data_IF_662285189522
#
_entry.id   IF_662285189522
#
_cell.length_a   1.000
_cell.length_b   1.000
_cell.length_c   1.000
_cell.angle_alpha   90.00
_cell.angle_beta   90.00
_cell.angle_gamma   90.00
#
_symmetry.space_group_name_H-M   'P 1'
#
loop_
_entity.id
_entity.type
_entity.pdbx_description
1 polymer ?
#
# COMPACT_ATOMS: atom_id res chain seq x y z
N UNK A 1 -1.36 -9.77 -18.05
CA UNK A 1 -2.66 -9.44 -17.99
C UNK A 1 -3.07 -8.10 -17.63
N UNK A 2 -4.29 -7.96 -17.92
CA UNK A 2 -4.42 -6.00 -17.95
C UNK A 2 -5.24 -6.03 -16.59
N UNK A 3 -5.06 -4.54 -15.80
CA UNK A 3 -5.22 -4.51 -14.40
C UNK A 3 -7.06 -4.41 -14.30
N UNK A 4 -7.45 -4.33 -15.50
CA UNK A 4 -9.03 -4.23 -15.36
C UNK A 4 -9.55 -5.52 -15.06
N UNK A 5 -8.94 -6.24 -15.81
CA UNK A 5 -9.60 -8.20 -15.78
C UNK A 5 -8.68 -8.74 -14.44
N UNK A 6 -7.89 -8.34 -14.03
CA UNK A 6 -7.28 -8.87 -12.52
C UNK A 6 -8.30 -8.23 -11.82
N UNK A 7 -9.16 -6.84 -11.50
CA UNK A 7 -9.97 -6.85 -10.71
C UNK A 7 -10.82 -7.10 -10.58
N UNK A 8 -11.51 -7.22 -11.83
CA UNK A 8 -12.56 -8.33 -12.17
C UNK A 8 -12.31 -9.59 -11.41
N UNK A 9 -11.65 -9.90 -12.15
CA UNK A 9 -11.47 -11.71 -11.12
C UNK A 9 -11.18 -11.66 -9.42
N UNK A 10 -10.55 -10.59 -8.92
CA UNK A 10 -10.51 -10.03 -7.81
C UNK A 10 -11.97 -9.69 -6.91
N UNK A 11 -12.68 -9.07 -7.35
CA UNK A 11 -14.22 -8.86 -7.28
C UNK A 11 -14.94 -9.85 -7.36
N UNK A 12 -14.81 -10.96 -8.37
CA UNK A 12 -15.51 -12.51 -8.10
C UNK A 12 -15.18 -13.14 -7.05
N UNK A 13 -13.78 -13.18 -6.68
CA UNK A 13 -13.72 -13.87 -5.42
C UNK A 13 -13.57 -13.33 -4.61
N UNK A 14 -13.64 -12.60 -4.09
CA UNK A 14 -14.18 -11.65 -3.07
C UNK A 14 -15.67 -11.41 -2.63
N UNK A 15 -16.77 -11.48 -4.12
CA UNK A 15 -17.65 -11.57 -3.73
C UNK A 15 -18.36 -9.50 -3.54
N UNK A 16 -17.38 -8.87 -4.03
CA UNK A 16 -17.94 -7.66 -3.93
C UNK A 16 -18.87 -7.25 -4.74
N UNK A 17 -20.12 -6.21 -4.17
CA UNK A 17 -21.23 -5.66 -4.61
C UNK A 17 -21.04 -5.25 -5.42
N UNK A 18 -20.00 -4.22 -6.55
CA UNK A 18 -19.21 -3.69 -7.40
C UNK A 18 -18.06 -3.85 -7.95
N UNK A 19 -17.81 -4.10 -8.99
CA UNK A 19 -16.69 -3.79 -9.80
C UNK A 19 -16.24 -2.39 -9.42
N UNK A 20 -14.94 -2.37 -8.86
CA UNK A 20 -14.37 -0.87 -8.81
C UNK A 20 -13.84 -0.56 -10.33
N UNK A 21 -14.56 0.50 -10.64
CA UNK A 21 -14.23 1.54 -12.31
C UNK A 21 -13.06 2.38 -12.03
N UNK A 22 -12.31 2.46 -13.13
CA UNK A 22 -11.70 3.82 -12.96
C UNK A 22 -11.88 5.07 -13.14
N UNK A 23 -11.09 5.78 -12.43
CA UNK A 23 -11.01 7.18 -12.35
C UNK A 23 -10.54 7.82 -13.30
N UNK A 24 -10.76 9.12 -13.12
CA UNK A 24 -10.34 10.30 -13.82
C UNK A 24 -8.70 9.64 -14.08
N UNK A 25 -7.93 9.71 -13.00
CA UNK A 25 -6.26 9.78 -13.12
C UNK A 25 -5.85 8.38 -13.30
N UNK A 26 -7.08 7.30 -13.73
CA UNK A 26 -6.99 5.92 -14.24
C UNK A 26 -6.54 4.81 -13.26
N UNK A 27 -7.20 5.69 -11.72
CA UNK A 27 -6.59 4.58 -10.65
C UNK A 27 -7.80 3.75 -10.36
N UNK A 28 -7.86 2.88 -10.04
CA UNK A 28 -8.93 2.11 -9.10
C UNK A 28 -8.89 1.90 -7.91
N UNK A 29 -9.94 2.08 -7.12
CA UNK A 29 -9.92 2.10 -5.77
C UNK A 29 -10.38 0.89 -5.32
N UNK A 30 -9.46 0.13 -4.45
CA UNK A 30 -9.94 -1.32 -4.03
C UNK A 30 -10.51 -1.06 -2.47
N UNK A 31 -11.55 -0.87 -1.98
CA UNK A 31 -11.60 -0.47 -0.17
C UNK A 31 -11.81 -2.27 0.00
N UNK A 32 -10.32 -2.54 0.90
CA UNK A 32 -10.45 -3.71 1.23
C UNK A 32 -11.12 -3.74 2.58
N UNK A 33 -10.95 -2.53 3.63
CA UNK A 33 -11.74 -2.88 4.60
C UNK A 33 -12.22 -1.30 4.82
N UNK A 34 -13.40 -1.22 5.76
CA UNK A 34 -13.30 0.04 5.87
C UNK A 34 -12.35 1.32 6.47
N UNK A 35 -11.36 0.91 6.62
CA UNK A 35 -10.15 1.63 7.51
C UNK A 35 -8.68 1.60 6.39
N UNK A 36 -8.87 0.21 5.38
CA UNK A 36 -7.69 0.19 4.06
C UNK A 36 -8.05 0.46 2.82
N UNK A 37 -8.08 1.32 2.02
CA UNK A 37 -7.99 1.44 0.58
C UNK A 37 -7.04 1.86 -0.07
N UNK A 38 -6.49 0.40 -1.00
CA UNK A 38 -5.82 0.53 -2.14
C UNK A 38 -6.12 0.90 -3.24
N UNK A 39 -5.01 2.11 -3.80
CA UNK A 39 -4.97 2.62 -5.12
C UNK A 39 -4.18 1.79 -6.01
N UNK A 40 -5.43 1.20 -7.11
CA UNK A 40 -3.98 0.52 -8.17
C UNK A 40 -3.88 0.90 -9.67
N UNK A 41 -2.97 1.25 -10.02
CA UNK A 41 -2.82 1.89 -11.62
C UNK A 41 -2.31 0.58 -12.66
N UNK A 42 -2.67 1.09 -13.77
CA UNK A 42 -2.37 -0.14 -14.99
C UNK A 42 -0.47 0.31 -15.56
N UNK A 43 -0.10 -0.27 -15.26
CA UNK A 43 1.34 0.47 -15.89
C UNK A 43 1.63 -0.49 -16.98
N UNK A 44 2.92 0.03 -17.99
CA UNK A 44 3.26 -0.97 -19.66
C UNK A 44 4.35 -1.44 -19.60
N UNK A 45 5.28 -2.21 -18.84
CA UNK A 45 3.67 -3.40 -18.05
C UNK A 45 3.78 -3.14 -16.86
N UNK A 46 2.82 -4.01 -16.34
CA UNK A 46 2.86 -4.07 -14.53
C UNK A 46 1.79 -3.33 -13.84
N UNK A 47 1.55 -3.24 -12.51
CA UNK A 47 0.82 -2.71 -11.50
C UNK A 47 1.69 -1.74 -10.54
N UNK A 48 0.58 -1.14 -10.39
CA UNK A 48 1.33 0.42 -9.46
C UNK A 48 0.25 0.10 -8.16
N UNK A 49 0.69 -0.22 -6.54
CA UNK A 49 -0.31 -0.37 -5.49
C UNK A 49 0.16 1.07 -4.64
N UNK A 50 -1.02 1.84 -3.89
CA UNK A 50 -0.55 3.17 -3.35
C UNK A 50 -1.78 2.74 -2.24
N UNK A 51 -1.15 2.92 -1.07
CA UNK A 51 -1.96 3.47 -0.21
C UNK A 51 -1.76 3.93 1.09
N UNK A 52 -2.74 4.89 1.90
CA UNK A 52 -2.41 5.49 3.25
C UNK A 52 -2.16 4.65 4.30
N UNK A 53 -1.10 4.71 5.35
CA UNK A 53 -1.16 3.73 5.87
C UNK A 53 -1.50 4.21 7.58
N UNK A 54 -1.09 5.45 8.08
CA UNK A 54 -1.63 5.93 9.25
C UNK A 54 -1.09 7.42 9.01
N UNK A 55 -2.08 7.97 9.93
CA UNK A 55 -1.57 9.48 10.22
C UNK A 55 -0.43 9.77 10.77
N UNK A 56 0.49 11.51 10.18
CA UNK A 56 1.57 11.29 11.15
C UNK A 56 1.32 11.45 12.59
N UNK A 57 2.49 11.29 13.25
CA UNK A 57 2.20 11.69 14.51
C UNK A 57 2.30 13.26 14.70
N UNK A 58 1.78 13.63 15.63
CA UNK A 58 1.65 15.44 16.05
C UNK A 58 2.75 15.63 17.11
N UNK A 59 3.06 14.46 17.96
CA UNK A 59 4.38 14.45 18.73
C UNK A 59 5.63 13.48 19.04
N UNK A 60 6.18 13.65 19.84
CA UNK A 60 7.51 12.80 20.21
C UNK A 60 8.36 12.65 19.44
N UNK A 61 9.27 11.40 19.25
CA UNK A 61 10.57 11.42 18.79
C UNK A 61 10.52 11.41 16.75
N UNK A 62 9.86 12.31 16.06
CA UNK A 62 9.82 12.14 14.72
C UNK A 62 10.93 11.85 14.33
N UNK A 63 12.00 12.25 14.36
CA UNK A 63 13.46 12.27 13.96
C UNK A 63 13.70 10.58 14.07
N UNK A 64 13.74 10.09 14.96
CA UNK A 64 13.94 8.61 15.16
C UNK A 64 13.24 7.72 14.51
N UNK A 65 11.64 7.93 14.74
CA UNK A 65 11.09 7.38 13.65
C UNK A 65 11.40 7.22 12.24
N UNK A 66 11.75 8.73 11.36
CA UNK A 66 12.01 8.97 10.23
C UNK A 66 13.18 8.04 9.70
N UNK A 67 14.48 7.81 10.55
CA UNK A 67 15.26 7.01 10.99
C UNK A 67 14.85 5.85 10.44
N UNK A 68 14.39 5.20 11.28
CA UNK A 68 13.85 3.89 11.99
C UNK A 68 12.63 3.57 10.25
N UNK A 69 12.24 4.30 9.92
CA UNK A 69 11.62 4.19 8.55
C UNK A 69 12.26 3.92 7.12
N UNK A 70 13.37 4.97 7.11
CA UNK A 70 14.23 5.09 6.21
C UNK A 70 15.11 3.58 6.20
N UNK A 71 15.18 2.91 7.24
CA UNK A 71 16.01 1.78 7.13
C UNK A 71 15.08 0.64 6.89
N UNK A 72 13.84 0.99 7.36
CA UNK A 72 12.65 -0.17 6.38
C UNK A 72 12.70 -0.05 5.02
N UNK A 73 12.81 0.80 4.49
CA UNK A 73 12.89 0.96 2.85
C UNK A 73 14.15 0.56 2.40
N UNK A 74 15.20 0.43 2.79
CA UNK A 74 16.70 -0.37 2.49
C UNK A 74 16.69 -1.86 2.02
N UNK A 75 16.17 -1.26 0.53
CA UNK A 75 16.59 -2.54 -0.18
C UNK A 75 15.12 -3.31 -0.10
N UNK A 76 13.77 -2.46 0.10
CA UNK A 76 12.62 -3.08 1.06
C UNK A 76 13.18 -3.97 1.98
N UNK A 77 13.96 -4.29 2.49
CA UNK A 77 13.96 -5.08 3.62
C UNK A 77 12.80 -5.32 4.68
N UNK A 78 12.52 -3.94 5.01
CA UNK A 78 11.06 -3.59 6.25
C UNK A 78 9.71 -4.02 5.32
N UNK A 79 9.70 -4.01 3.97
CA UNK A 79 8.41 -3.76 3.53
C UNK A 79 8.09 -4.55 2.20
N UNK A 80 8.85 -6.15 2.48
CA UNK A 80 8.72 -6.55 1.18
C UNK A 80 8.87 -6.01 -0.46
N UNK A 81 9.50 -5.05 -0.56
CA UNK A 81 9.82 -4.61 -1.90
C UNK A 81 9.14 -3.04 -2.06
N UNK A 82 8.40 -3.37 -1.37
CA UNK A 82 7.25 -1.54 -1.03
C UNK A 82 7.96 -0.76 -0.72
N UNK A 83 7.74 0.75 -0.69
CA UNK A 83 8.59 2.04 -0.12
C UNK A 83 7.08 2.16 0.71
N UNK A 84 7.93 3.03 2.14
CA UNK A 84 7.08 3.93 2.54
C UNK A 84 7.66 5.33 2.55
N UNK A 85 6.65 5.94 2.30
CA UNK A 85 7.03 7.68 1.86
C UNK A 85 5.88 8.26 3.22
N UNK A 86 5.96 10.03 2.60
CA UNK A 86 4.98 10.62 2.82
C UNK A 86 4.27 11.48 2.17
N UNK A 87 2.56 11.25 2.36
CA UNK A 87 1.86 12.15 0.82
C UNK A 87 1.92 13.52 1.21
N UNK A 88 2.31 13.95 -0.44
CA UNK A 88 2.19 15.76 -0.33
C UNK A 88 1.39 16.28 0.33
N UNK A 89 0.46 15.98 1.08
CA UNK A 89 -0.41 16.74 2.04
C UNK A 89 0.99 16.64 3.68
N UNK A 90 1.60 15.52 3.62
CA UNK A 90 2.86 15.72 5.01
C UNK A 90 1.67 15.39 6.02
N UNK A 91 0.40 14.76 5.81
CA UNK A 91 -0.91 14.25 6.64
C UNK A 91 -0.65 12.52 7.10
N UNK A 92 0.09 12.34 6.19
CA UNK A 92 -0.04 10.69 6.61
C UNK A 92 1.45 9.71 5.92
N UNK A 93 1.73 9.03 6.20
CA UNK A 93 2.42 7.90 5.71
C UNK A 93 1.64 7.24 4.93
N UNK A 94 2.62 6.70 3.70
CA UNK A 94 2.10 6.17 2.65
C UNK A 94 2.82 4.68 2.69
N UNK A 95 2.34 3.68 1.99
CA UNK A 95 3.32 2.34 1.11
C UNK A 95 2.77 2.35 -0.53
N UNK A 96 3.71 2.70 -0.65
CA UNK A 96 3.94 1.86 -2.67
C UNK A 96 4.29 1.10 -3.05
N UNK A 97 3.60 0.28 -3.91
CA UNK A 97 4.92 -0.36 -4.62
C UNK A 97 4.36 -0.39 -6.28
N UNK A 98 5.43 -0.76 -7.07
CA UNK A 98 5.62 -0.94 -8.27
C UNK A 98 6.14 -2.15 -9.08
N UNK A 99 5.02 -2.87 -9.61
CA UNK A 99 5.65 -3.99 -10.07
C UNK A 99 5.59 -4.24 -11.93
N UNK A 100 6.89 -3.97 -12.23
CA UNK A 100 7.57 -3.83 -13.61
C UNK A 100 7.33 -4.96 -14.11
N UNK A 101 6.47 -6.02 -14.55
CA UNK A 101 6.63 -6.85 -15.19
C UNK A 101 4.62 -7.39 -15.35
N UNK A 102 4.57 -8.12 -16.31
CA UNK A 102 3.58 -8.85 -16.75
C UNK A 102 2.58 -9.52 -15.59
N UNK A 103 1.49 -9.05 -15.14
CA UNK A 103 1.44 -9.84 -13.73
C UNK A 103 0.38 -11.27 -14.01
N UNK A 104 0.50 -12.14 -13.76
CA UNK A 104 -1.13 -12.94 -14.05
C UNK A 104 -1.59 -12.71 -12.55
N UNK A 105 -3.09 -13.51 -12.80
CA UNK A 105 -4.19 -13.54 -11.38
C UNK A 105 -3.43 -13.84 -10.23
N UNK A 106 -3.08 -14.70 -9.90
CA UNK A 106 -1.93 -15.32 -9.23
C UNK A 106 -0.75 -14.56 -8.32
N UNK A 107 -0.08 -14.38 -9.35
CA UNK A 107 0.80 -13.15 -8.90
C UNK A 107 0.20 -11.69 -8.03
N UNK A 108 -0.85 -11.53 -9.07
CA UNK A 108 -1.46 -10.12 -8.14
C UNK A 108 -1.92 -9.87 -7.03
N UNK A 109 -2.74 -11.15 -6.85
CA UNK A 109 -3.47 -11.59 -5.69
C UNK A 109 -2.21 -11.86 -4.65
N UNK A 110 -1.25 -12.47 -4.19
CA UNK A 110 -0.45 -12.91 -3.58
C UNK A 110 0.56 -11.54 -3.52
N UNK A 111 1.00 -10.65 -4.49
CA UNK A 111 1.15 -9.20 -3.94
C UNK A 111 0.32 -8.50 -3.34
N UNK A 112 -0.65 -8.39 -3.44
CA UNK A 112 -1.97 -7.57 -3.06
C UNK A 112 -1.83 -8.00 -1.70
N UNK A 113 -1.90 -9.11 -1.04
CA UNK A 113 -2.07 -9.85 0.15
C UNK A 113 -0.97 -9.03 0.70
N UNK A 114 0.17 -9.46 0.43
CA UNK A 114 1.67 -9.11 0.82
C UNK A 114 1.59 -7.50 1.19
N UNK A 115 1.17 -6.92 0.38
CA UNK A 115 1.10 -5.50 0.55
C UNK A 115 0.06 -4.86 1.47
N UNK A 116 -0.94 -5.55 1.84
CA UNK A 116 -1.74 -5.21 2.64
C UNK A 116 -1.53 -6.18 4.20
N UNK A 117 -0.65 -7.07 4.30
CA UNK A 117 0.39 -6.96 5.59
C UNK A 117 1.19 -6.39 6.00
N UNK A 118 1.71 -5.92 5.08
CA UNK A 118 2.92 -5.16 5.32
C UNK A 118 2.11 -3.52 5.73
N UNK A 119 0.66 -3.15 5.04
CA UNK A 119 -0.24 -1.66 5.65
C UNK A 119 -0.38 -2.38 7.19
N UNK A 120 -0.69 -3.22 7.33
CA UNK A 120 -1.47 -3.94 8.48
C UNK A 120 0.29 -3.73 9.78
N UNK A 121 0.93 -4.14 9.85
CA UNK A 121 2.69 -4.25 10.18
C UNK A 121 2.53 -3.09 10.28
N UNK A 122 2.79 -1.95 9.91
CA UNK A 122 3.05 -0.29 10.02
C UNK A 122 2.25 0.25 10.67
N UNK A 123 0.90 -0.11 10.57
CA UNK A 123 -0.58 0.56 11.77
C UNK A 123 0.29 0.18 13.03
N UNK A 124 0.79 -0.97 13.15
CA UNK A 124 0.52 -1.69 14.75
C UNK A 124 1.75 -0.80 15.13
N UNK A 125 3.13 -1.26 14.01
CA UNK A 125 4.38 -0.98 14.36
C UNK A 125 4.82 0.45 14.60
N UNK A 126 4.31 1.57 14.26
CA UNK A 126 4.61 3.15 14.11
C UNK A 126 4.07 3.61 15.85
N UNK A 127 2.81 3.38 16.27
CA UNK A 127 2.65 3.11 17.50
C UNK A 127 3.46 2.85 18.65
N UNK A 128 4.00 1.80 18.28
CA UNK A 128 4.67 0.87 19.54
C UNK A 128 6.26 1.66 19.54
N UNK A 129 6.94 1.98 17.75
CA UNK A 129 8.23 2.71 18.28
C UNK A 129 8.19 3.93 18.49
N UNK A 130 6.62 5.12 18.46
CA UNK A 130 7.10 5.99 18.92
C UNK A 130 6.82 5.77 20.41
N UNK A 131 5.97 4.90 21.19
CA UNK A 131 6.18 4.67 22.65
C UNK A 131 7.32 4.58 23.03
N UNK A 132 8.29 3.54 22.65
CA UNK A 132 9.75 3.06 22.70
C UNK A 132 10.77 4.35 22.52
N UNK A 133 10.80 5.19 22.31
CA UNK A 133 11.22 6.49 21.96
C UNK A 133 11.12 7.38 23.38
N UNK A 134 10.25 7.36 24.23
CA UNK A 134 9.87 8.38 25.39
C UNK A 134 11.35 8.19 26.34
#
# INVERSE_FOLDING_TARGET
>A
MELEKLIEMLSQELKLPAIPQKDKNGLYQLNISPSITVSAKQLDPGVFFHAKILPMPKEGNKEALFIHLMKANLLGQGTGGAAIGIDPSEKFFTLSEVLEFEVNYKTFHEKLEDFLNYIDYWKEEVPKLMASFL
#
